data_IF_509417699903
#
_entry.id   IF_509417699903
#
_cell.length_a   1.000
_cell.length_b   1.000
_cell.length_c   1.000
_cell.angle_alpha   90.00
_cell.angle_beta   90.00
_cell.angle_gamma   90.00
#
_symmetry.space_group_name_H-M   'P 1'
#
loop_
_entity.id
_entity.type
_entity.pdbx_description
1 polymer ?
#
# COMPACT_ATOMS: atom_id res chain seq x y z
N UNK A 1 3.07 -9.16 -4.49
CA UNK A 1 2.60 -9.20 -5.98
C UNK A 1 4.10 -8.46 -6.88
N UNK A 2 4.15 -9.02 -8.36
CA UNK A 2 5.37 -8.86 -8.80
C UNK A 2 4.69 -7.90 -10.10
N UNK A 3 3.68 -8.30 -10.88
CA UNK A 3 3.65 -7.92 -12.47
C UNK A 3 1.78 -7.82 -12.31
N UNK A 4 1.28 -7.54 -14.04
CA UNK A 4 0.07 -7.65 -13.59
C UNK A 4 -0.07 -7.88 -15.47
N UNK A 5 -0.81 -9.09 -15.48
CA UNK A 5 -1.10 -9.68 -16.96
C UNK A 5 -2.39 -8.77 -17.90
N UNK A 6 -2.85 -8.58 -17.53
CA UNK A 6 -4.67 -7.92 -18.12
C UNK A 6 -4.67 -6.53 -17.16
N UNK A 7 -4.28 -5.24 -17.39
CA UNK A 7 -4.09 -3.92 -16.43
C UNK A 7 -5.63 -3.39 -16.17
N UNK A 8 -6.62 -3.91 -17.50
CA UNK A 8 -8.28 -3.89 -17.24
C UNK A 8 -8.82 -4.34 -16.49
N UNK A 9 -8.64 -5.82 -16.69
CA UNK A 9 -9.21 -6.63 -15.75
C UNK A 9 -9.03 -6.44 -14.24
N UNK A 10 -7.63 -6.28 -13.67
CA UNK A 10 -6.97 -5.99 -12.30
C UNK A 10 -7.45 -4.73 -11.98
N UNK A 11 -7.72 -3.84 -12.64
CA UNK A 11 -8.17 -2.16 -12.27
C UNK A 11 -9.89 -2.37 -12.04
N UNK A 12 -10.63 -3.29 -12.76
CA UNK A 12 -11.97 -3.66 -12.82
C UNK A 12 -12.48 -4.46 -10.76
N UNK A 13 -11.32 -5.20 -10.78
CA UNK A 13 -11.58 -6.09 -9.76
C UNK A 13 -10.81 -5.76 -8.65
N UNK A 14 -9.62 -4.63 -8.47
CA UNK A 14 -9.63 -3.83 -7.74
C UNK A 14 -10.20 -3.33 -7.07
N UNK A 15 -11.46 -2.47 -7.95
CA UNK A 15 -12.50 -1.30 -7.58
C UNK A 15 -13.24 -2.05 -6.89
N UNK A 16 -13.87 -2.98 -7.60
CA UNK A 16 -15.14 -3.97 -6.87
C UNK A 16 -14.40 -4.29 -5.48
N UNK A 17 -13.19 -5.10 -5.13
CA UNK A 17 -12.77 -5.47 -3.87
C UNK A 17 -12.65 -4.55 -2.84
N UNK A 18 -12.22 -3.06 -3.34
CA UNK A 18 -11.85 -2.12 -2.28
C UNK A 18 -13.12 -1.24 -1.83
N UNK A 19 -14.23 -1.44 -2.60
CA UNK A 19 -15.49 -0.84 -2.48
C UNK A 19 -15.82 -2.27 -1.22
N UNK A 20 -15.99 -3.07 -1.40
CA UNK A 20 -16.24 -4.11 -0.61
C UNK A 20 -15.40 -3.90 0.92
N UNK A 21 -14.26 -4.17 0.82
CA UNK A 21 -13.01 -4.31 1.97
C UNK A 21 -11.88 -3.27 1.60
N UNK A 22 -11.63 -2.81 2.60
CA UNK A 22 -10.24 -2.26 2.82
C UNK A 22 -9.25 -3.71 1.64
N UNK A 23 -8.51 -3.24 1.26
CA UNK A 23 -7.28 -3.80 -0.16
C UNK A 23 -5.83 -2.75 0.40
N UNK A 24 -5.13 -3.45 1.15
CA UNK A 24 -3.57 -3.02 1.26
C UNK A 24 -3.05 -4.16 -0.15
N UNK A 25 -1.87 -3.42 -0.90
CA UNK A 25 -1.07 -3.65 -1.61
C UNK A 25 0.50 -3.78 -1.59
N UNK A 26 0.94 -5.16 -1.52
CA UNK A 26 2.33 -4.70 -1.87
C UNK A 26 3.01 -5.08 -2.99
N UNK A 27 3.75 -4.81 -3.83
CA UNK A 27 4.26 -4.86 -5.03
C UNK A 27 5.52 -4.79 -5.10
N UNK A 28 6.62 -5.92 -5.48
CA UNK A 28 8.08 -6.17 -5.22
C UNK A 28 8.26 -5.21 -7.15
N UNK A 29 9.75 -5.29 -7.69
CA UNK A 29 9.97 -4.36 -8.44
C UNK A 29 9.92 -3.24 -9.25
N UNK A 30 9.87 -2.61 -7.90
CA UNK A 30 9.56 -0.74 -7.93
C UNK A 30 11.28 -0.14 -8.24
N UNK A 31 12.10 -0.59 -8.18
CA UNK A 31 13.82 -0.47 -8.97
C UNK A 31 13.92 -1.32 -9.93
N UNK A 32 14.93 -0.81 -11.11
CA UNK A 32 15.69 -1.61 -11.70
C UNK A 32 15.61 -2.75 -11.75
N UNK A 33 17.16 -2.68 -10.40
CA UNK A 33 17.49 -4.22 -10.15
C UNK A 33 15.73 -5.31 -9.83
N UNK A 34 15.32 -4.96 -8.87
CA UNK A 34 14.13 -5.81 -8.49
C UNK A 34 13.29 -5.97 -9.90
N UNK A 35 13.02 -5.29 -10.50
CA UNK A 35 11.97 -5.18 -11.47
C UNK A 35 12.78 -6.25 -12.51
N UNK A 36 14.20 -6.51 -12.83
CA UNK A 36 15.45 -7.29 -13.65
C UNK A 36 15.10 -8.59 -12.89
N UNK A 37 15.06 -8.41 -11.78
CA UNK A 37 14.85 -9.70 -10.91
C UNK A 37 13.35 -10.53 -10.83
N UNK A 38 12.20 -9.44 -11.01
CA UNK A 38 10.95 -9.79 -11.41
C UNK A 38 10.66 -10.38 -12.72
N UNK A 39 11.47 -10.05 -13.81
CA UNK A 39 10.74 -10.64 -15.04
C UNK A 39 12.14 -12.32 -15.17
N UNK A 40 12.61 -12.52 -14.17
CA UNK A 40 13.04 -13.60 -14.50
C UNK A 40 12.88 -14.62 -13.47
N UNK A 41 12.08 -14.43 -12.74
CA UNK A 41 11.17 -15.34 -11.80
C UNK A 41 9.89 -15.49 -12.16
N UNK A 42 9.51 -14.76 -12.41
CA UNK A 42 7.75 -14.87 -12.90
C UNK A 42 7.20 -14.41 -14.33
N UNK A 43 8.34 -13.32 -15.48
CA UNK A 43 8.49 -13.48 -16.67
C UNK A 43 7.26 -12.02 -17.12
N UNK A 44 6.67 -11.39 -15.82
CA UNK A 44 6.09 -10.61 -15.86
C UNK A 44 6.29 -8.91 -16.28
N UNK A 45 6.19 -8.75 -16.78
CA UNK A 45 6.24 -7.27 -17.46
C UNK A 45 6.35 -6.14 -16.24
N UNK A 46 7.16 -5.67 -15.33
CA UNK A 46 7.07 -4.71 -14.53
C UNK A 46 6.73 -2.95 -14.99
N UNK A 47 5.29 -2.93 -15.55
CA UNK A 47 5.28 -1.70 -15.53
C UNK A 47 5.52 -0.42 -14.86
N UNK A 48 5.73 0.87 -15.32
CA UNK A 48 5.69 1.88 -14.59
C UNK A 48 5.34 1.64 -12.97
N UNK A 49 6.21 1.89 -12.08
CA UNK A 49 6.01 1.79 -11.01
C UNK A 49 4.91 3.23 -10.41
N UNK A 50 5.03 4.41 -11.12
CA UNK A 50 4.69 5.49 -10.58
C UNK A 50 2.80 5.14 -11.31
N UNK A 51 2.59 4.62 -12.48
CA UNK A 51 1.54 4.50 -13.06
C UNK A 51 0.69 3.46 -12.18
N UNK A 52 1.58 2.58 -11.60
CA UNK A 52 0.94 1.24 -10.62
C UNK A 52 0.53 2.45 -9.51
N UNK A 53 0.86 3.03 -8.87
CA UNK A 53 1.09 3.83 -7.77
C UNK A 53 -0.62 4.39 -7.87
N UNK A 54 -0.25 5.14 -8.94
CA UNK A 54 -1.59 5.96 -9.39
C UNK A 54 -2.80 5.52 -9.41
N UNK A 55 -2.94 3.95 -10.06
CA UNK A 55 -3.62 3.09 -10.47
C UNK A 55 -4.38 2.64 -8.94
N UNK A 56 -3.67 2.19 -8.04
CA UNK A 56 -3.91 1.69 -6.87
C UNK A 56 -4.76 2.99 -6.30
N UNK A 57 -3.99 4.17 -6.31
CA UNK A 57 -5.15 5.77 -5.87
C UNK A 57 -6.36 5.85 -6.22
N UNK A 58 -6.53 5.48 -7.42
CA UNK A 58 -7.98 5.88 -8.06
C UNK A 58 -9.00 4.42 -7.94
N UNK A 59 -8.04 3.19 -7.27
CA UNK A 59 -9.02 2.26 -6.86
C UNK A 59 -9.44 2.05 -5.37
N UNK A 60 -8.53 3.14 -4.50
CA UNK A 60 -8.91 3.51 -3.18
C UNK A 60 -8.36 1.98 -2.86
N UNK A 61 -7.27 1.70 -3.05
CA UNK A 61 -6.01 0.70 -2.67
C UNK A 61 -5.18 1.38 -1.97
N UNK A 62 -4.94 0.69 -0.77
CA UNK A 62 -3.70 1.26 -0.06
C UNK A 62 -2.01 0.53 -0.14
N UNK A 63 -1.44 1.67 -0.57
CA UNK A 63 0.10 0.99 -1.25
C UNK A 63 0.78 1.00 0.14
N UNK A 64 1.68 -0.04 0.20
CA UNK A 64 2.43 -0.35 1.42
C UNK A 64 3.71 -0.96 0.69
N UNK A 65 5.38 -0.23 1.17
CA UNK A 65 6.02 -0.81 0.78
C UNK A 65 7.41 -1.69 1.14
N UNK A 66 6.93 -2.31 2.41
CA UNK A 66 7.32 -3.60 3.06
C UNK A 66 6.37 -4.22 3.63
N UNK A 67 6.86 -5.62 4.18
CA UNK A 67 6.34 -6.51 4.91
C UNK A 67 5.81 -5.75 6.61
N UNK A 68 6.62 -5.38 7.15
CA UNK A 68 6.09 -4.32 8.30
C UNK A 68 4.76 -3.56 7.99
N UNK A 69 4.97 -2.77 6.97
CA UNK A 69 4.05 -2.21 6.64
C UNK A 69 2.49 -2.66 6.80
N UNK A 70 3.32 -3.27 5.28
CA UNK A 70 1.55 -4.73 5.08
C UNK A 70 0.77 -4.80 6.11
N UNK A 71 1.58 -5.73 7.54
CA UNK A 71 0.83 -5.92 8.87
C UNK A 71 -0.08 -4.81 9.68
N UNK A 72 1.35 -3.74 9.81
CA UNK A 72 0.67 -2.75 10.48
C UNK A 72 -1.03 -2.21 9.91
N UNK A 73 -0.68 -1.91 8.55
CA UNK A 73 -1.76 -1.24 7.55
C UNK A 73 -2.75 -2.47 7.63
N UNK A 74 -2.84 -3.25 7.78
CA UNK A 74 -4.13 -4.59 7.73
C UNK A 74 -4.29 -4.65 9.34
N UNK A 75 -3.99 -4.41 10.36
CA UNK A 75 -4.03 -4.41 11.69
C UNK A 75 -4.92 -3.41 12.19
N UNK A 76 -4.31 -2.20 11.47
CA UNK A 76 -5.16 -0.73 11.77
C UNK A 76 -6.39 -0.78 10.87
N UNK A 77 -6.39 -1.30 9.75
CA UNK A 77 -8.01 -1.25 8.73
C UNK A 77 -8.34 -2.30 9.22
N UNK A 78 -8.56 -3.18 10.15
CA UNK A 78 -9.09 -4.29 10.59
C UNK A 78 -9.74 -4.16 12.34
N UNK A 79 -8.92 -2.85 12.27
CA UNK A 79 -9.66 -2.51 13.96
C UNK A 79 -10.58 -1.63 13.40
N UNK A 80 -11.03 -1.78 12.00
CA UNK A 80 -12.44 -0.63 11.89
C UNK A 80 -12.31 0.76 12.74
N UNK A 81 -10.91 1.41 12.33
CA UNK A 81 -10.87 2.31 13.06
C UNK A 81 -11.41 3.95 11.81
N UNK A 82 -12.14 4.63 12.11
CA UNK A 82 -12.86 5.72 11.02
C UNK A 82 -12.59 6.73 11.77
N UNK A 83 -11.58 7.75 11.02
CA UNK A 83 -11.38 8.85 11.66
C UNK A 83 -12.30 10.10 11.24
N UNK A 84 -12.65 10.25 12.39
CA UNK A 84 -13.93 11.42 12.07
C UNK A 84 -13.28 12.57 11.54
N UNK A 85 -11.85 13.19 11.53
CA UNK A 85 -11.13 14.15 11.03
C UNK A 85 -10.09 14.39 10.97
N UNK A 86 -9.23 15.15 10.48
CA UNK A 86 -7.86 15.53 9.83
C UNK A 86 -6.98 15.66 11.21
N UNK A 87 -7.53 15.90 12.69
CA UNK A 87 -6.48 15.72 13.47
C UNK A 87 -6.41 14.45 14.75
N UNK A 88 -4.94 14.25 14.85
CA UNK A 88 -4.54 13.24 15.54
C UNK A 88 -4.03 13.94 16.84
N UNK A 89 -4.49 13.16 18.00
CA UNK A 89 -4.16 13.15 19.62
C UNK A 89 -3.13 11.99 19.20
N UNK A 90 -1.74 12.71 19.95
CA UNK A 90 -0.79 11.83 20.30
C UNK A 90 -0.66 11.37 21.94
N UNK A 91 -0.73 10.47 22.63
CA UNK A 91 -1.01 10.20 24.12
C UNK A 91 0.46 9.13 23.93
N UNK A 92 1.75 9.53 25.02
CA UNK A 92 2.69 8.94 25.55
C UNK A 92 3.28 8.88 26.64
N UNK A 93 3.67 8.26 27.64
CA UNK A 93 4.23 8.32 28.86
C UNK A 93 5.62 8.54 28.57
N UNK A 94 5.86 9.27 27.45
CA UNK A 94 7.60 9.88 27.67
C UNK A 94 7.38 10.60 26.48
N UNK A 95 8.41 11.90 26.71
CA UNK A 95 8.29 12.68 25.20
C UNK A 95 8.67 12.77 24.31
N UNK A 96 9.83 11.79 23.97
CA UNK A 96 10.78 11.02 23.43
C UNK A 96 9.98 10.43 22.16
N UNK A 97 9.13 8.94 22.67
CA UNK A 97 8.24 8.81 21.38
C UNK A 97 7.51 9.55 20.69
N UNK A 98 6.53 10.44 22.28
CA UNK A 98 5.56 11.19 21.23
C UNK A 98 6.06 12.38 20.43
N UNK A 99 7.42 13.27 20.13
CA UNK A 99 8.16 14.22 19.37
C UNK A 99 8.55 12.59 18.10
N UNK A 100 9.10 11.80 17.99
CA UNK A 100 9.45 10.56 17.08
C UNK A 100 8.11 10.52 16.49
N UNK A 101 6.84 10.34 16.93
CA UNK A 101 5.60 10.09 15.98
C UNK A 101 5.11 11.51 15.39
N UNK A 102 5.42 12.48 16.01
CA UNK A 102 4.88 13.76 15.67
C UNK A 102 5.92 14.27 13.85
N UNK A 103 6.77 13.39 13.84
CA UNK A 103 7.80 13.86 12.84
C UNK A 103 7.29 13.14 12.01
N UNK A 104 6.35 11.67 12.11
CA UNK A 104 5.88 11.04 10.99
C UNK A 104 4.58 11.26 10.48
N UNK A 105 4.25 12.75 10.80
CA UNK A 105 2.66 12.72 10.35
C UNK A 105 2.34 14.08 9.44
#
# INVERSE_FOLDING_TARGET
>A
MEGIQDARKFMSALRSAAIAKPVVVLKSGRKAAGSAAALTHSAAIVGSDDVFDAVLRRAGAVRVHSFTELFSAAKCLAARYRPVSKRLAIIANGGGPGVLAADWI
#
